data_IF_593097220005
#
_entry.id   IF_593097220005
#
_cell.length_a   1.000
_cell.length_b   1.000
_cell.length_c   1.000
_cell.angle_alpha   90.00
_cell.angle_beta   90.00
_cell.angle_gamma   90.00
#
_symmetry.space_group_name_H-M   'P 1'
#
loop_
_entity.id
_entity.type
_entity.pdbx_description
1 polymer ?
#
# COMPACT_ATOMS: atom_id res chain seq x y z
N UNK A 1 -15.78 -7.30 -0.65
CA UNK A 1 -14.89 -6.50 -1.41
C UNK A 1 -14.69 -7.90 -2.66
N UNK A 2 -15.32 -8.59 -3.23
CA UNK A 2 -15.12 -9.69 -3.91
C UNK A 2 -14.10 -9.51 -5.33
N UNK A 3 -13.10 -10.31 -4.96
CA UNK A 3 -11.63 -10.57 -5.63
C UNK A 3 -11.48 -10.87 -7.11
N UNK A 4 -12.15 -10.37 -7.85
CA UNK A 4 -12.08 -10.72 -9.21
C UNK A 4 -11.20 -9.66 -9.55
N UNK A 5 -10.01 -10.00 -9.49
CA UNK A 5 -9.11 -9.41 -10.86
C UNK A 5 -9.60 -9.64 -11.96
N UNK A 6 -10.71 -8.63 -12.78
CA UNK A 6 -10.78 -8.83 -14.32
C UNK A 6 -9.37 -9.56 -14.57
N UNK A 7 -9.20 -10.92 -14.94
CA UNK A 7 -8.40 -11.23 -15.69
C UNK A 7 -8.90 -10.58 -17.54
N UNK A 8 -8.23 -9.20 -17.52
CA UNK A 8 -8.31 -8.52 -18.59
C UNK A 8 -6.65 -8.97 -19.32
N UNK A 9 -7.13 -9.24 -20.45
CA UNK A 9 -6.09 -9.91 -21.49
C UNK A 9 -5.23 -8.85 -21.99
N UNK A 10 -5.66 -7.65 -21.76
CA UNK A 10 -5.10 -6.14 -22.38
C UNK A 10 -3.67 -6.25 -21.65
N UNK A 11 -2.55 -6.30 -22.48
CA UNK A 11 -1.12 -6.44 -21.91
C UNK A 11 -0.98 -4.84 -20.90
N UNK A 12 -1.90 -3.73 -21.25
CA UNK A 12 -1.29 -2.70 -20.45
C UNK A 12 -1.99 -2.69 -18.75
N UNK A 13 -3.07 -3.33 -18.79
CA UNK A 13 -4.06 -3.90 -17.66
C UNK A 13 -3.41 -4.85 -17.21
N UNK A 14 -2.39 -5.62 -17.70
CA UNK A 14 -1.38 -6.48 -17.05
C UNK A 14 -0.76 -6.51 -16.02
N UNK A 15 0.21 -5.10 -16.90
CA UNK A 15 1.26 -4.02 -16.39
C UNK A 15 0.71 -3.56 -14.96
N UNK A 16 -0.21 -2.68 -15.18
CA UNK A 16 -0.61 -2.37 -14.09
C UNK A 16 -0.79 -2.20 -12.55
N UNK A 17 -0.73 -3.96 -12.57
CA UNK A 17 -1.19 -4.19 -10.94
C UNK A 17 0.12 -4.83 -10.53
N UNK A 18 1.24 -4.82 -11.14
CA UNK A 18 2.85 -4.97 -11.00
C UNK A 18 3.58 -3.48 -10.83
N UNK A 19 3.11 -2.41 -11.64
CA UNK A 19 3.78 -1.07 -11.54
C UNK A 19 2.93 -0.24 -10.53
N UNK A 20 1.51 -1.18 -9.74
CA UNK A 20 0.93 -0.33 -8.48
C UNK A 20 1.49 -0.77 -6.96
N UNK A 21 1.85 -2.02 -7.16
CA UNK A 21 2.72 -2.87 -5.98
C UNK A 21 3.85 -2.13 -6.00
N UNK A 22 4.61 -1.81 -6.72
CA UNK A 22 5.33 -1.05 -6.79
C UNK A 22 6.13 -0.03 -6.67
N UNK A 23 4.87 0.99 -7.00
CA UNK A 23 4.34 2.07 -6.44
C UNK A 23 4.03 1.94 -4.70
N UNK A 24 2.96 1.24 -4.69
CA UNK A 24 2.51 1.47 -2.94
C UNK A 24 4.10 0.90 -2.35
N UNK A 25 4.57 0.14 -2.30
CA UNK A 25 5.90 -0.63 -1.73
C UNK A 25 6.79 1.01 -1.23
N UNK A 26 7.21 1.20 -2.44
CA UNK A 26 8.39 2.60 -2.79
C UNK A 26 7.54 3.94 -1.57
N UNK A 27 6.15 3.97 -1.88
CA UNK A 27 5.78 5.13 -1.07
C UNK A 27 5.79 4.70 0.44
N UNK A 28 5.52 3.39 0.81
CA UNK A 28 5.78 3.03 2.41
C UNK A 28 6.39 2.83 2.67
N UNK A 29 8.15 2.50 2.07
CA UNK A 29 8.99 2.65 2.63
C UNK A 29 9.66 4.08 2.64
N UNK A 30 9.62 5.36 1.43
CA UNK A 30 9.72 6.68 2.22
C UNK A 30 8.76 7.28 3.00
N UNK A 31 7.46 6.55 3.40
CA UNK A 31 6.92 7.20 4.21
C UNK A 31 7.61 7.53 5.65
N UNK A 32 8.03 5.63 6.01
CA UNK A 32 8.69 5.33 6.76
C UNK A 32 10.18 6.30 7.37
N UNK A 33 11.05 6.71 5.80
CA UNK A 33 12.41 6.93 6.40
C UNK A 33 11.95 8.58 6.59
N UNK A 34 10.80 8.82 5.71
CA UNK A 34 10.82 10.67 6.53
C UNK A 34 10.03 11.05 7.45
N UNK A 35 9.33 10.16 8.08
CA UNK A 35 8.06 10.23 9.00
C UNK A 35 6.71 10.89 8.09
N UNK A 36 6.75 10.74 6.73
CA UNK A 36 5.37 11.24 5.99
C UNK A 36 4.34 10.00 6.09
N UNK A 37 3.32 10.90 6.69
CA UNK A 37 2.16 9.68 6.80
C UNK A 37 2.05 9.19 5.32
N UNK A 38 1.40 7.75 5.53
CA UNK A 38 0.69 6.79 4.46
C UNK A 38 -0.69 6.43 4.77
N UNK A 39 -1.51 7.20 4.35
CA UNK A 39 -2.98 6.68 4.49
C UNK A 39 -3.18 5.26 3.48
N UNK A 40 -4.17 3.78 4.27
CA UNK A 40 -4.57 2.98 3.41
C UNK A 40 -6.63 2.70 3.97
N UNK A 41 -7.27 2.34 2.79
CA UNK A 41 -8.69 2.20 3.61
C UNK A 41 -8.19 0.41 4.09
N UNK A 42 -8.41 0.45 5.36
CA UNK A 42 -8.32 -0.97 5.81
C UNK A 42 -9.00 -1.31 6.49
N UNK A 43 -10.54 -2.15 6.09
CA UNK A 43 -11.45 -2.62 6.88
C UNK A 43 -12.64 -1.37 7.03
N UNK A 44 -12.46 -0.57 6.00
CA UNK A 44 -13.40 0.30 6.33
C UNK A 44 -12.89 1.88 7.05
N UNK A 45 -12.03 1.29 7.02
CA UNK A 45 -11.41 3.17 8.23
C UNK A 45 -9.61 3.24 7.61
N UNK A 46 -9.23 4.56 7.52
CA UNK A 46 -8.20 5.15 7.45
C UNK A 46 -7.27 4.83 8.06
N UNK A 47 -6.31 4.37 7.73
CA UNK A 47 -5.11 4.01 8.61
C UNK A 47 -3.93 4.63 8.12
N UNK A 48 -2.99 5.39 8.84
CA UNK A 48 -1.72 5.94 8.76
C UNK A 48 -0.86 4.55 8.96
N UNK A 49 -0.12 3.68 7.85
CA UNK A 49 0.88 3.17 7.98
C UNK A 49 2.31 3.09 8.54
N UNK A 50 2.61 4.77 8.64
CA UNK A 50 3.54 5.00 8.89
C UNK A 50 3.45 4.92 10.50
N UNK A 51 2.48 5.64 11.26
CA UNK A 51 2.57 5.61 12.41
C UNK A 51 2.17 4.19 12.83
N UNK A 52 1.60 3.42 12.34
CA UNK A 52 1.44 1.72 12.98
C UNK A 52 2.81 1.26 12.96
N UNK A 53 3.93 1.36 12.18
CA UNK A 53 5.19 1.26 12.17
C UNK A 53 6.08 1.35 13.24
N UNK A 54 6.14 2.83 13.14
CA UNK A 54 6.52 3.30 14.54
C UNK A 54 6.35 2.97 15.83
N UNK A 55 4.90 2.65 16.41
CA UNK A 55 4.20 1.97 17.39
C UNK A 55 4.76 0.68 17.42
N UNK A 56 4.93 0.23 16.41
CA UNK A 56 5.63 -1.24 17.06
C UNK A 56 6.96 -1.25 16.94
N UNK A 57 7.88 -0.67 15.95
CA UNK A 57 9.12 -0.89 16.74
C UNK A 57 9.74 -0.13 18.14
N UNK A 58 8.89 0.38 18.72
CA UNK A 58 8.80 1.10 20.19
C UNK A 58 8.23 0.25 21.05
N UNK A 59 7.76 -1.25 20.66
CA UNK A 59 7.03 -2.03 21.47
C UNK A 59 7.61 -3.13 21.44
N UNK A 60 8.78 -3.27 20.94
CA UNK A 60 9.94 -4.34 20.85
C UNK A 60 11.47 -3.96 21.00
#
# INVERSE_FOLDING_TARGET
MNNTALKSKDPDVLAVDAAMRRAARRARELGRKTGTPVYVLRKGRIVDLAKEWKRRSQAR
#
